data_IF_511182085711
#
_entry.id   IF_511182085711
#
_cell.length_a   1.000
_cell.length_b   1.000
_cell.length_c   1.000
_cell.angle_alpha   90.00
_cell.angle_beta   90.00
_cell.angle_gamma   90.00
#
_symmetry.space_group_name_H-M   'P 1'
#
loop_
_entity.id
_entity.type
_entity.pdbx_description
1 polymer ?
#
# COMPACT_ATOMS: atom_id res chain seq x y z
N UNK A 1 -8.36 19.99 -1.61
CA UNK A 1 -7.37 19.32 -0.39
C UNK A 1 -8.03 18.70 1.06
N UNK A 2 -8.09 17.69 0.83
CA UNK A 2 -8.70 16.63 2.04
C UNK A 2 -7.37 17.19 3.41
N UNK A 3 -8.11 17.35 4.61
CA UNK A 3 -7.42 17.65 5.62
C UNK A 3 -6.51 16.11 5.78
N UNK A 4 -4.90 16.55 6.08
CA UNK A 4 -3.98 15.42 6.20
C UNK A 4 -4.89 14.49 7.40
N UNK A 5 -5.71 14.68 8.55
CA UNK A 5 -5.82 13.87 9.18
C UNK A 5 -7.10 13.26 8.70
N UNK A 6 -7.59 13.33 7.87
CA UNK A 6 -8.81 12.66 7.22
C UNK A 6 -8.28 11.23 6.25
N UNK A 7 -7.27 11.38 5.80
CA UNK A 7 -6.63 10.24 5.30
C UNK A 7 -5.46 9.52 5.76
N UNK A 8 -5.38 8.15 5.55
CA UNK A 8 -3.98 7.39 5.46
C UNK A 8 -3.21 6.68 4.38
N UNK A 9 -2.39 7.16 3.90
CA UNK A 9 -1.60 6.82 2.60
C UNK A 9 -1.13 5.55 3.56
N UNK A 10 -0.97 4.36 2.69
CA UNK A 10 -0.26 2.87 2.93
C UNK A 10 -0.12 2.79 1.31
N UNK A 11 1.54 1.58 1.60
CA UNK A 11 1.86 1.22 0.64
C UNK A 11 1.74 -0.03 0.32
N UNK A 12 1.27 -0.71 -0.85
CA UNK A 12 0.80 -2.03 -1.42
C UNK A 12 2.12 -2.93 -0.37
N UNK A 13 3.72 -2.57 -1.43
CA UNK A 13 4.57 -3.35 -0.08
C UNK A 13 4.42 -3.51 1.15
N UNK A 14 4.23 -2.57 1.61
CA UNK A 14 4.67 -2.58 3.33
C UNK A 14 2.95 -3.59 3.44
N UNK A 15 1.96 -3.08 2.95
CA UNK A 15 1.05 -4.37 3.36
C UNK A 15 0.60 -5.70 3.45
N UNK A 16 1.61 -6.31 2.48
CA UNK A 16 2.31 -7.53 1.73
C UNK A 16 3.39 -7.80 3.27
N UNK A 17 3.86 -7.26 3.55
CA UNK A 17 5.42 -7.71 4.55
C UNK A 17 4.80 -7.58 5.84
N UNK A 18 3.46 -6.86 6.63
CA UNK A 18 3.12 -6.67 7.20
C UNK A 18 1.74 -6.06 7.71
N UNK A 19 1.14 -6.98 7.15
CA UNK A 19 -0.79 -6.03 7.17
C UNK A 19 -1.21 -6.14 8.70
N UNK A 20 -0.79 -6.80 9.28
CA UNK A 20 -1.19 -6.48 11.06
C UNK A 20 -0.62 -4.88 11.02
N UNK A 21 0.28 -4.91 11.19
CA UNK A 21 0.72 -3.49 11.73
C UNK A 21 0.36 -2.59 10.83
N UNK A 22 0.37 -2.39 9.38
CA UNK A 22 -0.29 -1.87 8.79
C UNK A 22 -1.81 -1.28 8.94
N UNK A 23 -2.62 -2.43 9.33
CA UNK A 23 -3.75 -2.20 9.53
C UNK A 23 -4.03 -1.71 10.95
N UNK A 24 -2.87 -1.34 11.91
CA UNK A 24 -3.12 -0.75 13.08
C UNK A 24 -2.82 0.13 12.81
N UNK A 25 -1.67 0.88 12.21
CA UNK A 25 -1.20 2.16 11.80
C UNK A 25 -2.49 2.98 10.95
N UNK A 26 -3.57 2.33 10.32
CA UNK A 26 -4.72 3.13 10.02
C UNK A 26 -5.58 3.43 11.23
N UNK A 27 -5.53 2.70 11.68
CA UNK A 27 -6.70 2.85 12.99
C UNK A 27 -6.05 4.07 13.62
N UNK A 28 -4.87 3.88 13.88
CA UNK A 28 -4.57 5.26 14.89
C UNK A 28 -4.54 6.72 14.00
N UNK A 29 -3.84 6.10 13.31
CA UNK A 29 -3.83 7.80 11.60
C UNK A 29 -5.29 7.71 11.85
N UNK A 30 -6.38 7.39 11.50
CA UNK A 30 -7.97 8.19 11.57
C UNK A 30 -8.27 8.27 12.86
N UNK A 31 -7.58 8.15 14.16
CA UNK A 31 -8.25 8.27 15.48
C UNK A 31 -9.34 7.18 16.24
N UNK A 32 -9.27 5.81 15.62
CA UNK A 32 -9.76 4.47 15.86
C UNK A 32 -9.37 4.12 17.15
N UNK A 33 -9.72 4.04 18.55
CA UNK A 33 -9.52 3.55 19.32
C UNK A 33 -9.30 1.99 20.00
N UNK A 34 -10.41 1.16 18.96
CA UNK A 34 -10.99 0.04 18.74
C UNK A 34 -10.03 -1.34 18.61
N UNK A 35 -9.10 -0.88 17.96
CA UNK A 35 -8.10 -1.81 17.10
C UNK A 35 -8.08 -3.42 18.06
N UNK A 36 -7.91 -3.10 19.37
CA UNK A 36 -7.58 -3.76 20.27
C UNK A 36 -8.61 -4.92 20.24
N UNK A 37 -9.50 -4.20 20.29
CA UNK A 37 -11.23 -5.09 20.45
C UNK A 37 -11.52 -6.03 18.91
N UNK A 38 -10.99 -5.49 18.06
CA UNK A 38 -10.93 -6.03 16.20
C UNK A 38 -9.81 -7.20 16.09
N UNK A 39 -8.91 -7.05 16.76
CA UNK A 39 -7.52 -7.57 16.51
C UNK A 39 -7.46 -8.82 16.11
N UNK A 40 -8.57 -9.63 16.96
CA UNK A 40 -8.37 -11.25 16.89
C UNK A 40 -9.29 -11.74 15.27
N UNK A 41 -10.20 -10.69 14.85
CA UNK A 41 -10.80 -10.54 13.90
C UNK A 41 -10.10 -10.39 12.44
N UNK A 42 -9.31 -9.87 12.74
CA UNK A 42 -8.42 -8.90 11.67
C UNK A 42 -6.39 -10.33 11.41
N UNK A 43 -6.61 -10.81 12.41
CA UNK A 43 -5.75 -12.50 12.26
C UNK A 43 -6.59 -13.24 11.71
N UNK A 44 -7.58 -14.02 11.94
CA UNK A 44 -8.47 -15.01 11.29
C UNK A 44 -8.49 -14.77 10.04
N UNK A 45 -8.89 -13.23 9.71
CA UNK A 45 -9.48 -12.93 8.36
C UNK A 45 -7.73 -13.32 7.09
N UNK A 46 -6.81 -12.36 7.75
CA UNK A 46 -5.22 -12.51 7.50
C UNK A 46 -4.79 -14.36 7.57
N UNK A 47 -5.04 -14.82 7.80
CA UNK A 47 -5.41 -16.72 7.83
C UNK A 47 -6.25 -16.84 6.63
N UNK A 48 -7.29 -16.89 6.82
CA UNK A 48 -8.09 -17.70 6.00
C UNK A 48 -7.84 -16.86 4.80
N UNK A 49 -6.96 -15.75 4.18
CA UNK A 49 -6.36 -14.99 2.58
C UNK A 49 -5.23 -15.44 2.89
N UNK A 50 -4.53 -16.11 3.22
CA UNK A 50 -2.64 -16.15 3.27
C UNK A 50 -2.68 -17.37 2.01
N UNK A 51 -3.35 -18.05 1.30
CA UNK A 51 -3.16 -18.79 0.07
C UNK A 51 -3.39 -17.60 -1.42
N UNK A 52 -4.14 -16.67 -0.94
CA UNK A 52 -4.15 -15.31 -1.88
C UNK A 52 -2.47 -15.27 -2.81
N UNK A 53 -3.15 -15.64 -4.34
CA UNK A 53 -2.18 -15.90 -5.00
C UNK A 53 -1.66 -14.30 -5.80
N UNK A 54 -1.02 -13.60 -6.27
CA UNK A 54 -0.52 -12.29 -7.01
C UNK A 54 -0.73 -12.54 -8.45
N UNK A 55 -1.47 -11.89 -9.29
CA UNK A 55 -1.19 -12.24 -10.74
C UNK A 55 0.38 -11.50 -11.21
N UNK A 56 0.70 -12.74 -11.82
CA UNK A 56 2.32 -12.08 -12.56
C UNK A 56 2.18 -11.58 -13.45
N UNK A 57 2.99 -10.37 -14.32
CA UNK A 57 2.49 -9.02 -15.08
C UNK A 57 3.63 -9.64 -15.95
N UNK A 58 3.24 -9.35 -17.43
CA UNK A 58 4.35 -9.10 -17.42
C UNK A 58 5.03 -7.77 -17.71
N UNK A 59 6.32 -7.70 -18.02
CA UNK A 59 7.56 -6.63 -18.00
C UNK A 59 6.78 -5.44 -19.07
N UNK A 60 6.95 -3.93 -18.83
CA UNK A 60 6.11 -3.14 -19.17
C UNK A 60 7.64 -2.68 -20.66
N UNK A 61 7.16 -2.33 -21.52
CA UNK A 61 7.61 -2.55 -22.91
C UNK A 61 8.27 -1.03 -23.00
N UNK A 62 9.55 -1.08 -23.40
CA UNK A 62 10.65 0.02 -22.55
C UNK A 62 10.21 1.20 -22.78
N UNK A 63 9.66 1.58 -24.02
CA UNK A 63 8.73 2.83 -24.85
C UNK A 63 7.57 3.27 -23.95
N UNK A 64 6.77 2.71 -23.03
CA UNK A 64 5.68 2.53 -22.45
C UNK A 64 6.05 3.12 -21.05
N UNK A 65 7.73 2.66 -20.33
CA UNK A 65 8.30 2.88 -19.23
C UNK A 65 8.93 4.48 -19.00
N UNK A 66 9.60 4.47 -20.00
CA UNK A 66 9.69 5.81 -20.59
C UNK A 66 8.84 6.90 -20.14
N UNK A 67 7.65 7.01 -20.86
CA UNK A 67 6.25 7.33 -21.01
C UNK A 67 5.84 7.72 -19.40
N UNK A 68 5.96 6.22 -19.19
CA UNK A 68 5.39 6.29 -17.61
C UNK A 68 6.33 7.47 -16.45
N UNK A 69 7.58 6.93 -16.51
CA UNK A 69 8.74 7.96 -15.87
C UNK A 69 8.61 9.37 -15.81
N UNK A 70 8.77 9.56 -17.31
CA UNK A 70 8.24 11.21 -17.84
C UNK A 70 6.65 11.98 -16.91
N UNK A 71 5.83 10.96 -17.26
CA UNK A 71 4.46 11.85 -16.86
C UNK A 71 4.18 11.76 -14.95
N UNK A 72 5.05 10.73 -14.76
CA UNK A 72 4.40 9.98 -13.20
C UNK A 72 5.60 10.65 -12.07
N UNK A 73 6.65 11.21 -12.83
CA UNK A 73 7.77 11.76 -11.55
C UNK A 73 7.57 11.83 -10.75
N UNK A 74 6.48 12.97 -10.68
CA UNK A 74 5.79 13.93 -9.39
C UNK A 74 5.44 12.94 -8.25
N UNK A 75 4.81 11.70 -8.34
CA UNK A 75 3.83 10.93 -7.98
C UNK A 75 5.24 10.29 -7.64
N UNK A 76 6.11 9.57 -8.08
CA UNK A 76 7.25 8.55 -7.63
C UNK A 76 8.04 9.52 -6.17
N UNK A 77 8.66 10.82 -6.49
CA UNK A 77 9.07 11.68 -5.66
C UNK A 77 7.96 11.70 -4.68
N UNK A 78 6.98 11.98 -4.23
CA UNK A 78 5.86 12.22 -3.57
C UNK A 78 5.71 11.05 -2.73
N UNK A 79 5.58 10.19 -2.98
CA UNK A 79 5.60 9.11 -2.30
C UNK A 79 6.53 7.71 -2.19
N UNK A 80 8.01 8.38 -2.48
CA UNK A 80 8.90 7.92 -2.23
C UNK A 80 9.29 6.67 -3.04
N UNK A 81 8.36 6.29 -3.95
CA UNK A 81 8.96 4.98 -4.71
C UNK A 81 10.00 5.36 -5.99
N UNK A 82 10.58 4.52 -6.23
CA UNK A 82 12.08 4.67 -7.46
C UNK A 82 11.49 4.60 -8.30
N UNK A 83 11.88 5.42 -9.50
CA UNK A 83 11.88 5.45 -10.48
C UNK A 83 12.50 4.59 -11.81
N UNK A 84 11.44 3.64 -12.67
CA UNK A 84 12.26 2.39 -12.43
C UNK A 84 12.87 2.35 -14.05
N UNK A 85 14.44 1.54 -13.78
CA UNK A 85 15.72 2.14 -14.79
C UNK A 85 14.89 1.67 -15.71
N UNK A 86 14.84 2.68 -17.27
CA UNK A 86 14.90 1.43 -18.84
C UNK A 86 15.65 0.79 -19.12
#
# INVERSE_FOLDING_TARGET
>A
MIESDCYCDVAFEALEQDSLSVIQHIYQTLGFDHFEQIKANVLRYLEENSNYKKNIYKPIEPVLLKKINENWERSFYEWGYKIQQI
#
